data_IF_668369544699
#
_entry.id   IF_668369544699
#
_cell.length_a   1.000
_cell.length_b   1.000
_cell.length_c   1.000
_cell.angle_alpha   90.00
_cell.angle_beta   90.00
_cell.angle_gamma   90.00
#
_symmetry.space_group_name_H-M   'P 1'
#
loop_
_entity.id
_entity.type
_entity.pdbx_description
1 polymer ?
#
# COMPACT_ATOMS: atom_id res chain seq x y z
N UNK A 1 48.33 42.46 12.32
CA UNK A 1 47.15 42.24 11.97
C UNK A 1 47.42 41.71 10.87
N UNK A 2 46.61 40.12 10.80
CA UNK A 2 46.51 38.98 9.47
C UNK A 2 45.19 39.59 9.12
N UNK A 3 46.24 39.71 7.63
CA UNK A 3 45.78 39.64 6.28
C UNK A 3 44.34 38.69 6.08
N UNK A 4 43.26 38.99 6.04
CA UNK A 4 42.35 37.30 5.88
C UNK A 4 41.89 37.56 4.24
N UNK A 5 42.92 36.06 4.02
CA UNK A 5 42.80 35.40 2.88
C UNK A 5 41.04 35.47 2.28
N UNK A 6 41.40 36.47 1.26
CA UNK A 6 39.89 36.62 0.45
C UNK A 6 39.86 35.27 -0.35
N UNK A 7 39.45 34.31 -0.70
CA UNK A 7 39.16 33.74 -1.78
C UNK A 7 38.46 34.05 -2.57
N UNK A 8 38.65 34.85 -4.23
CA UNK A 8 37.79 35.42 -4.98
C UNK A 8 36.55 34.44 -5.13
N UNK A 9 35.05 35.03 -5.97
CA UNK A 9 33.92 34.02 -6.54
C UNK A 9 34.62 33.35 -7.57
N UNK A 10 35.53 33.81 -8.30
CA UNK A 10 35.95 32.98 -9.44
C UNK A 10 36.74 31.82 -9.15
N UNK A 11 38.14 32.26 -7.69
CA UNK A 11 38.31 30.61 -7.31
C UNK A 11 37.62 29.23 -7.05
N UNK A 12 36.50 29.89 -5.79
CA UNK A 12 35.87 28.88 -5.65
C UNK A 12 34.96 28.09 -6.27
N UNK A 13 34.30 28.97 -7.67
CA UNK A 13 33.43 28.62 -8.58
C UNK A 13 34.44 27.47 -9.61
N UNK A 14 36.03 28.02 -9.86
CA UNK A 14 36.79 26.89 -10.44
C UNK A 14 37.18 25.98 -9.52
N UNK A 15 37.45 25.89 -8.54
CA UNK A 15 37.68 24.57 -7.05
C UNK A 15 36.36 23.50 -7.00
N UNK A 16 34.98 24.36 -7.32
CA UNK A 16 33.95 23.41 -7.35
C UNK A 16 33.74 22.75 -8.85
N UNK A 17 34.08 23.35 -10.01
CA UNK A 17 34.15 22.93 -11.04
C UNK A 17 35.06 21.57 -11.46
N UNK A 18 36.09 21.91 -10.80
CA UNK A 18 37.51 20.84 -10.47
C UNK A 18 37.09 19.51 -9.54
N UNK A 19 36.28 20.35 -8.74
CA UNK A 19 35.32 18.90 -7.74
C UNK A 19 34.69 17.64 -8.38
N UNK A 20 33.17 18.30 -9.54
CA UNK A 20 32.56 18.05 -10.13
C UNK A 20 33.75 16.69 -10.76
N UNK A 21 34.23 17.31 -11.28
CA UNK A 21 34.98 16.47 -12.44
C UNK A 21 35.92 15.55 -11.20
N UNK A 22 36.36 15.36 -10.47
CA UNK A 22 37.30 14.48 -9.89
C UNK A 22 36.42 13.22 -9.02
N UNK A 23 34.95 13.81 -8.66
CA UNK A 23 34.24 12.87 -8.61
C UNK A 23 33.76 11.63 -9.49
N UNK A 24 33.17 12.57 -10.73
CA UNK A 24 33.18 11.65 -12.03
C UNK A 24 34.01 10.42 -11.93
N UNK A 25 35.44 11.43 -11.38
CA UNK A 25 36.81 10.31 -12.26
C UNK A 25 36.64 9.02 -11.61
N UNK A 26 36.47 9.35 -10.18
CA UNK A 26 36.26 8.58 -9.25
C UNK A 26 35.46 7.34 -9.47
N UNK A 27 34.43 7.24 -10.22
CA UNK A 27 33.50 5.99 -10.40
C UNK A 27 33.11 5.42 -9.30
N UNK A 28 33.10 5.88 -8.39
CA UNK A 28 32.10 5.08 -7.39
C UNK A 28 30.59 5.37 -7.20
N UNK A 29 29.76 4.60 -6.73
CA UNK A 29 28.72 5.03 -5.95
C UNK A 29 28.21 5.92 -5.71
N UNK A 30 29.07 6.43 -4.22
CA UNK A 30 28.88 7.46 -3.30
C UNK A 30 29.65 9.04 -4.06
N UNK A 31 30.50 8.86 -5.07
CA UNK A 31 31.06 10.04 -5.52
C UNK A 31 30.16 10.52 -6.54
N UNK A 32 29.87 9.54 -7.19
CA UNK A 32 28.80 9.96 -8.38
C UNK A 32 27.42 10.26 -7.87
N UNK A 33 27.31 10.01 -7.11
CA UNK A 33 26.16 10.22 -5.89
C UNK A 33 26.46 12.21 -5.70
N UNK A 34 27.68 12.32 -4.93
CA UNK A 34 28.07 13.91 -4.46
C UNK A 34 27.79 14.72 -5.77
N UNK A 35 28.63 14.02 -6.86
CA UNK A 35 28.60 14.73 -7.97
C UNK A 35 27.40 15.32 -8.45
N UNK A 36 26.17 14.90 -8.56
CA UNK A 36 25.18 15.97 -8.88
C UNK A 36 24.96 17.08 -8.36
N UNK A 37 25.83 17.35 -6.83
CA UNK A 37 25.92 18.50 -5.79
C UNK A 37 26.85 19.59 -6.92
N UNK A 38 27.37 19.26 -7.72
CA UNK A 38 28.68 20.08 -7.92
C UNK A 38 28.29 20.67 -9.31
N UNK A 39 28.71 22.03 -9.60
CA UNK A 39 28.75 23.06 -10.31
C UNK A 39 29.09 22.06 -11.72
N UNK A 40 28.59 22.33 -12.61
CA UNK A 40 28.87 20.88 -13.90
C UNK A 40 29.68 21.80 -14.68
N UNK A 41 29.95 23.36 -14.98
CA UNK A 41 30.76 23.99 -15.75
C UNK A 41 30.07 24.52 -17.00
N UNK A 42 30.95 24.17 -17.96
CA UNK A 42 30.27 24.14 -18.68
C UNK A 42 29.57 22.84 -19.80
N UNK A 43 29.71 21.94 -19.19
CA UNK A 43 28.71 20.40 -19.02
C UNK A 43 27.37 20.97 -19.48
N UNK A 44 26.90 20.12 -20.32
CA UNK A 44 25.48 19.85 -19.82
C UNK A 44 24.78 19.53 -19.20
N UNK A 45 23.51 19.46 -18.54
CA UNK A 45 23.40 19.34 -17.42
C UNK A 45 22.88 17.43 -17.28
N UNK A 46 22.00 18.00 -18.47
CA UNK A 46 21.40 16.36 -18.87
C UNK A 46 22.25 15.21 -19.20
N UNK A 47 23.54 15.43 -20.07
CA UNK A 47 24.37 14.77 -20.07
C UNK A 47 25.27 14.16 -18.81
N UNK A 48 25.60 14.65 -17.84
CA UNK A 48 26.40 14.65 -16.87
C UNK A 48 25.00 13.89 -16.19
N UNK A 49 23.89 14.16 -15.82
CA UNK A 49 22.81 13.43 -15.08
C UNK A 49 22.57 11.98 -15.42
N UNK A 50 22.78 12.12 -16.80
CA UNK A 50 22.88 10.50 -17.82
C UNK A 50 23.75 9.70 -17.66
N UNK A 51 25.45 10.05 -17.70
CA UNK A 51 26.06 9.39 -17.12
C UNK A 51 26.03 9.21 -15.49
N UNK A 52 25.98 9.78 -14.65
CA UNK A 52 25.63 9.31 -13.56
C UNK A 52 24.82 8.23 -13.26
N UNK A 53 23.47 8.26 -14.08
CA UNK A 53 22.42 7.21 -14.20
C UNK A 53 22.97 5.84 -15.01
N UNK A 54 23.39 5.72 -15.65
CA UNK A 54 24.69 5.11 -16.43
C UNK A 54 25.36 3.90 -15.71
N UNK A 55 26.34 4.88 -15.04
CA UNK A 55 27.53 4.53 -14.44
C UNK A 55 27.00 3.42 -12.83
N UNK A 56 26.13 4.32 -12.64
CA UNK A 56 25.21 3.51 -11.14
C UNK A 56 24.27 2.39 -11.49
N UNK A 57 23.85 2.08 -12.38
CA UNK A 57 23.28 1.20 -12.75
C UNK A 57 24.30 0.06 -13.61
N UNK A 58 25.38 0.24 -14.23
CA UNK A 58 26.57 -0.27 -14.34
C UNK A 58 27.13 -0.98 -13.15
N UNK A 59 27.76 0.05 -11.71
CA UNK A 59 28.37 -0.72 -10.75
C UNK A 59 27.12 -1.54 -9.61
N UNK A 60 26.10 -1.19 -10.11
CA UNK A 60 24.77 -1.64 -8.70
C UNK A 60 23.90 -2.62 -9.73
N UNK A 61 24.25 -2.85 -10.74
CA UNK A 61 22.80 -4.01 -11.86
C UNK A 61 22.70 -4.79 -11.32
N UNK A 62 24.02 -5.54 -10.38
CA UNK A 62 23.68 -6.78 -9.97
C UNK A 62 22.82 -7.05 -8.26
N UNK A 63 22.83 -5.64 -7.81
CA UNK A 63 22.06 -5.38 -6.72
C UNK A 63 21.10 -3.93 -6.42
N UNK A 64 19.76 -4.85 -6.98
CA UNK A 64 18.62 -3.69 -7.48
C UNK A 64 17.98 -2.98 -5.99
N UNK A 65 18.58 -3.65 -4.88
CA UNK A 65 17.93 -2.79 -4.08
C UNK A 65 19.24 -1.75 -3.38
N UNK A 66 20.50 -1.94 -3.67
CA UNK A 66 21.55 -0.85 -3.58
C UNK A 66 21.15 0.20 -4.32
N UNK A 67 21.15 -0.38 -5.99
CA UNK A 67 21.14 0.56 -6.78
C UNK A 67 19.64 1.68 -6.73
N UNK A 68 18.37 0.92 -6.16
CA UNK A 68 17.58 2.13 -5.90
C UNK A 68 17.90 2.58 -4.72
N UNK A 69 18.70 2.39 -3.69
CA UNK A 69 18.98 3.07 -2.76
C UNK A 69 19.74 4.70 -3.17
N UNK A 70 20.68 4.48 -4.14
CA UNK A 70 21.44 5.42 -4.69
C UNK A 70 20.40 6.08 -5.80
N UNK A 71 19.66 5.90 -6.04
CA UNK A 71 18.71 6.90 -7.53
C UNK A 71 17.85 7.67 -6.34
N UNK A 72 17.25 7.02 -5.73
CA UNK A 72 16.77 8.12 -4.61
C UNK A 72 17.54 8.95 -3.96
N UNK A 73 18.67 8.88 -3.42
CA UNK A 73 19.98 9.83 -2.87
C UNK A 73 20.47 10.62 -4.58
N UNK A 74 20.44 10.39 -5.25
CA UNK A 74 20.51 11.43 -6.71
C UNK A 74 19.39 12.04 -6.67
N UNK A 75 18.05 11.65 -6.36
CA UNK A 75 16.71 12.59 -6.41
C UNK A 75 16.65 13.58 -5.62
N UNK A 76 16.90 13.05 -4.40
CA UNK A 76 16.90 13.96 -3.29
C UNK A 76 17.89 15.41 -3.45
N UNK A 77 19.20 14.58 -3.78
CA UNK A 77 20.39 15.59 -4.02
C UNK A 77 19.84 16.73 -5.00
N UNK A 78 19.45 16.22 -6.27
CA UNK A 78 19.30 17.07 -7.42
C UNK A 78 18.01 18.08 -7.18
N UNK A 79 17.43 18.27 -5.98
CA UNK A 79 16.37 19.54 -5.67
C UNK A 79 17.14 20.21 -4.76
N UNK A 80 18.82 20.34 -4.66
CA UNK A 80 19.70 21.33 -4.47
C UNK A 80 19.85 22.36 -5.64
N UNK A 81 19.81 21.68 -6.52
CA UNK A 81 20.15 22.37 -7.88
C UNK A 81 19.29 22.50 -9.17
N UNK A 82 18.26 22.73 -8.94
CA UNK A 82 16.88 22.45 -9.95
C UNK A 82 17.21 21.88 -10.91
N UNK A 83 17.21 20.64 -10.75
CA UNK A 83 17.56 19.27 -11.80
C UNK A 83 16.45 18.33 -11.90
N UNK A 84 15.00 18.77 -11.67
CA UNK A 84 14.07 17.97 -11.90
C UNK A 84 13.81 17.57 -13.25
N UNK A 85 13.93 18.52 -14.14
CA UNK A 85 13.47 17.93 -15.95
C UNK A 85 14.75 17.18 -16.19
N UNK A 86 16.31 17.46 -15.63
CA UNK A 86 16.78 16.28 -16.28
C UNK A 86 16.63 14.91 -15.25
N UNK A 87 16.38 14.68 -14.17
CA UNK A 87 16.05 13.74 -13.47
C UNK A 87 14.56 12.47 -14.16
N UNK A 88 13.33 13.52 -14.31
CA UNK A 88 12.71 13.06 -15.21
C UNK A 88 12.66 12.68 -16.56
N UNK A 89 13.71 13.28 -17.13
CA UNK A 89 14.47 12.40 -18.56
C UNK A 89 15.17 11.79 -18.46
N UNK A 90 15.82 11.24 -17.24
CA UNK A 90 16.61 10.12 -17.07
C UNK A 90 16.06 8.99 -16.85
N UNK A 91 15.25 9.30 -15.64
CA UNK A 91 14.65 8.65 -15.46
C UNK A 91 13.28 7.57 -16.65
N UNK A 92 13.24 8.50 -17.38
CA UNK A 92 12.37 8.07 -18.56
C UNK A 92 13.50 6.99 -19.57
N UNK A 93 14.98 7.43 -19.40
CA UNK A 93 15.51 6.80 -20.19
C UNK A 93 15.85 5.11 -19.33
N UNK A 94 15.66 5.35 -18.11
CA UNK A 94 15.69 3.81 -16.95
C UNK A 94 14.30 2.95 -17.74
N UNK A 95 13.28 3.71 -17.63
CA UNK A 95 12.24 3.33 -18.10
C UNK A 95 11.86 2.03 -19.37
N UNK A 96 12.95 3.23 -20.32
CA UNK A 96 12.86 2.12 -21.49
C UNK A 96 13.77 1.33 -21.34
N UNK A 97 15.06 0.79 -20.50
CA UNK A 97 15.35 -0.22 -20.22
C UNK A 97 14.10 -1.08 -19.28
N UNK A 98 13.38 -1.84 -19.90
CA UNK A 98 12.65 -2.78 -19.68
C UNK A 98 13.21 -3.21 -18.29
N UNK A 99 12.16 -2.50 -17.48
CA UNK A 99 12.45 -2.66 -15.35
C UNK A 99 11.32 -4.03 -15.19
N UNK A 100 10.42 -4.22 -16.12
CA UNK A 100 9.88 -5.40 -16.13
C UNK A 100 10.56 -7.08 -16.35
N UNK A 101 12.24 -6.78 -16.59
CA UNK A 101 13.40 -7.79 -17.21
C UNK A 101 13.91 -7.99 -15.73
N UNK A 102 13.97 -7.37 -14.82
CA UNK A 102 15.00 -6.96 -13.82
C UNK A 102 14.17 -8.21 -12.94
N UNK A 103 14.70 -9.28 -12.63
CA UNK A 103 14.38 -10.29 -11.48
C UNK A 103 13.56 -10.18 -10.35
N UNK A 104 14.18 -8.69 -9.65
CA UNK A 104 14.08 -8.54 -8.38
C UNK A 104 12.52 -7.70 -8.64
N UNK A 105 12.29 -6.98 -9.96
CA UNK A 105 10.98 -6.69 -10.01
C UNK A 105 9.75 -7.56 -9.85
N UNK A 106 10.20 -9.17 -10.61
CA UNK A 106 9.38 -9.61 -11.21
C UNK A 106 9.19 -10.05 -9.58
N UNK A 107 9.99 -10.33 -8.45
CA UNK A 107 9.93 -11.26 -7.29
C UNK A 107 9.65 -10.13 -6.36
N UNK A 108 9.43 -8.75 -6.57
CA UNK A 108 8.61 -7.60 -5.55
C UNK A 108 7.07 -7.57 -6.21
N UNK A 109 6.86 -7.91 -7.40
CA UNK A 109 5.43 -7.63 -7.57
C UNK A 109 4.88 -9.35 -7.64
N UNK A 110 5.22 -10.44 -7.80
CA UNK A 110 5.05 -11.53 -7.26
C UNK A 110 4.45 -12.00 -6.10
N UNK A 111 5.67 -11.24 -4.81
CA UNK A 111 5.18 -11.36 -3.40
C UNK A 111 4.33 -10.31 -3.10
N UNK A 112 3.65 -9.22 -3.76
CA UNK A 112 2.85 -7.92 -3.54
C UNK A 112 1.45 -8.56 -4.26
N UNK A 113 1.68 -9.15 -5.10
CA UNK A 113 0.33 -10.26 -5.76
C UNK A 113 0.09 -11.36 -4.89
N UNK A 114 0.85 -12.33 -4.13
CA UNK A 114 0.64 -13.21 -3.29
C UNK A 114 0.04 -12.46 -2.00
N UNK A 115 0.08 -11.90 -1.30
CA UNK A 115 -0.12 -10.89 -0.23
C UNK A 115 -1.32 -9.94 0.17
N UNK A 116 -1.87 -9.67 -1.47
CA UNK A 116 -2.82 -9.13 -1.54
C UNK A 116 -3.88 -10.21 -2.09
N UNK A 117 -3.75 -11.25 -2.20
CA UNK A 117 -4.46 -12.36 -3.21
C UNK A 117 -5.27 -12.85 -1.26
N UNK A 118 -3.54 -13.02 -0.57
CA UNK A 118 -4.14 -13.91 0.35
C UNK A 118 -4.13 -13.23 1.24
N UNK A 119 -4.40 -11.83 1.62
CA UNK A 119 -5.09 -10.80 2.67
C UNK A 119 -6.47 -10.63 2.35
N UNK A 120 -7.00 -10.74 0.76
CA UNK A 120 -7.95 -10.52 0.12
C UNK A 120 -9.16 -11.81 0.95
N UNK A 121 -8.27 -12.91 0.18
CA UNK A 121 -9.09 -13.98 0.69
C UNK A 121 -9.20 -14.59 2.12
N UNK A 122 -8.40 -14.00 3.01
CA UNK A 122 -8.33 -14.27 4.61
C UNK A 122 -9.68 -13.49 5.30
N UNK A 123 -9.91 -11.84 4.45
CA UNK A 123 -10.61 -11.17 4.81
C UNK A 123 -11.97 -11.66 3.80
N UNK A 124 -11.95 -11.99 2.56
CA UNK A 124 -13.18 -12.44 2.78
C UNK A 124 -14.14 -13.64 3.55
N UNK A 125 -13.04 -14.87 3.32
CA UNK A 125 -13.43 -15.77 4.48
C UNK A 125 -14.54 -15.53 5.61
N UNK A 126 -13.13 -14.94 6.77
CA UNK A 126 -13.48 -14.39 7.81
C UNK A 126 -15.06 -13.77 7.75
N UNK A 127 -15.38 -12.64 7.18
CA UNK A 127 -16.63 -11.99 6.80
C UNK A 127 -17.50 -13.13 6.09
N UNK A 128 -17.52 -13.47 5.54
CA UNK A 128 -18.40 -14.64 4.95
C UNK A 128 -18.62 -15.74 6.05
N UNK A 129 -17.68 -15.97 6.49
CA UNK A 129 -18.31 -17.02 7.87
C UNK A 129 -18.87 -16.22 8.92
N UNK A 130 -18.22 -15.36 9.70
CA UNK A 130 -19.58 -14.22 10.13
C UNK A 130 -20.58 -14.17 10.26
N UNK A 131 -20.51 -13.76 8.69
CA UNK A 131 -22.19 -13.35 8.17
C UNK A 131 -22.84 -14.69 7.60
N UNK A 132 -22.52 -16.16 7.26
CA UNK A 132 -23.09 -16.86 7.52
C UNK A 132 -23.28 -17.43 8.88
N UNK A 133 -22.51 -17.42 9.73
CA UNK A 133 -23.07 -18.15 11.07
C UNK A 133 -24.26 -17.52 12.08
N UNK A 134 -24.13 -15.94 11.80
CA UNK A 134 -25.23 -15.11 12.42
C UNK A 134 -26.64 -15.33 11.78
N UNK A 135 -26.02 -15.32 10.04
CA UNK A 135 -27.49 -15.64 9.46
C UNK A 135 -28.54 -17.21 10.10
N UNK A 136 -27.12 -18.32 10.00
CA UNK A 136 -27.90 -19.83 10.36
C UNK A 136 -28.36 -19.69 11.72
N UNK A 137 -27.64 -18.76 12.86
CA UNK A 137 -28.25 -18.93 13.78
C UNK A 137 -29.33 -18.37 14.02
N UNK A 138 -29.91 -17.13 13.16
CA UNK A 138 -31.12 -16.46 13.29
C UNK A 138 -32.28 -17.63 12.35
N UNK A 139 -31.80 -17.66 11.51
CA UNK A 139 -32.70 -19.23 10.55
C UNK A 139 -32.84 -20.00 12.02
N UNK A 140 -32.21 -20.93 12.43
CA UNK A 140 -32.37 -21.83 13.29
C UNK A 140 -32.91 -21.26 14.95
N UNK A 141 -33.07 -20.13 14.95
CA UNK A 141 -34.13 -19.55 16.11
C UNK A 141 -35.81 -19.43 16.02
N UNK A 142 -35.81 -18.95 14.65
CA UNK A 142 -36.53 -18.90 13.88
C UNK A 142 -38.00 -20.57 13.52
N UNK A 143 -37.03 -20.94 13.34
CA UNK A 143 -37.32 -22.50 12.92
C UNK A 143 -37.50 -22.98 14.25
N UNK A 144 -36.92 -22.97 15.51
CA UNK A 144 -37.29 -23.98 16.32
C UNK A 144 -37.96 -23.22 17.26
N UNK A 145 -38.49 -21.26 17.21
CA UNK A 145 -39.70 -21.04 18.18
C UNK A 145 -41.12 -21.54 17.25
N UNK A 146 -40.95 -21.27 15.72
CA UNK A 146 -41.86 -21.61 14.92
C UNK A 146 -42.35 -23.24 15.71
N UNK A 147 -41.36 -24.22 15.84
CA UNK A 147 -41.88 -25.25 16.34
C UNK A 147 -42.16 -25.58 17.61
N UNK A 148 -41.77 -24.47 18.60
CA UNK A 148 -42.64 -24.55 19.94
C UNK A 148 -44.04 -24.03 19.55
N UNK A 149 -44.28 -22.92 19.13
CA UNK A 149 -45.10 -22.29 18.82
C UNK A 149 -46.54 -23.57 18.57
N UNK A 150 -46.31 -24.02 17.49
CA UNK A 150 -47.01 -25.23 16.39
C UNK A 150 -47.58 -26.06 17.55
N UNK A 151 -46.23 -26.92 18.75
CA UNK A 151 -46.96 -27.66 19.34
C UNK A 151 -47.58 -27.60 20.47
N UNK A 152 -47.81 -26.24 21.11
CA UNK A 152 -48.34 -24.98 22.20
C UNK A 152 -49.70 -24.56 22.02
N UNK A 153 -49.74 -23.88 20.50
CA UNK A 153 -50.53 -23.39 20.11
C UNK A 153 -51.54 -23.95 19.01
N UNK A 154 -51.19 -24.98 18.42
CA UNK A 154 -51.67 -25.46 17.04
C UNK A 154 -50.89 -24.91 15.62
N UNK A 155 -51.81 -25.15 14.63
CA UNK A 155 -50.84 -24.65 13.43
C UNK A 155 -50.88 -23.16 13.53
N UNK A 156 -49.81 -22.07 12.67
CA UNK A 156 -49.77 -21.12 12.58
C UNK A 156 -49.62 -20.49 10.93
N UNK A 157 -50.39 -19.57 10.90
CA UNK A 157 -50.67 -18.62 10.05
C UNK A 157 -49.56 -18.60 8.65
N UNK A 158 -50.08 -18.55 7.67
CA UNK A 158 -48.46 -18.25 6.70
C UNK A 158 -47.79 -16.89 7.03
N UNK A 159 -48.98 -16.01 7.42
CA UNK A 159 -48.48 -14.61 7.85
C UNK A 159 -47.72 -14.26 9.26
N UNK A 160 -47.77 -14.99 10.43
CA UNK A 160 -47.22 -15.64 11.55
C UNK A 160 -45.66 -16.18 10.96
N UNK A 161 -45.78 -16.75 10.35
CA UNK A 161 -44.24 -17.76 9.77
C UNK A 161 -43.72 -17.17 9.01
N UNK A 162 -44.38 -15.80 8.19
CA UNK A 162 -43.05 -15.33 7.78
C UNK A 162 -42.46 -13.64 8.36
N UNK A 163 -43.16 -13.21 9.37
CA UNK A 163 -43.21 -12.59 10.44
C UNK A 163 -41.98 -13.11 11.53
N UNK A 164 -42.22 -14.53 11.63
CA UNK A 164 -41.11 -15.10 12.68
C UNK A 164 -40.02 -15.02 11.77
N UNK A 165 -39.62 -15.57 10.53
CA UNK A 165 -38.67 -16.21 9.12
C UNK A 165 -37.45 -14.29 9.13
N UNK A 166 -38.59 -13.13 9.24
CA UNK A 166 -38.00 -11.97 8.99
C UNK A 166 -37.85 -11.18 9.94
N UNK A 167 -37.93 -12.01 11.51
CA UNK A 167 -37.45 -11.02 12.71
C UNK A 167 -36.38 -11.21 13.17
N UNK A 168 -35.77 -9.83 13.58
CA UNK A 168 -34.45 -9.41 13.88
C UNK A 168 -34.45 -10.73 15.45
N UNK A 169 -32.90 -11.18 15.28
CA UNK A 169 -32.21 -11.94 16.92
C UNK A 169 -32.81 -11.69 17.74
N UNK A 170 -33.16 -10.39 18.12
CA UNK A 170 -33.72 -9.92 19.79
C UNK A 170 -35.01 -10.26 19.61
N UNK A 171 -36.03 -9.79 18.38
CA UNK A 171 -37.15 -10.16 18.53
C UNK A 171 -37.35 -11.66 18.96
N UNK A 172 -36.59 -12.62 18.37
CA UNK A 172 -36.68 -14.35 18.52
C UNK A 172 -36.24 -14.32 19.71
N UNK A 173 -35.45 -13.85 20.02
CA UNK A 173 -34.97 -14.58 22.00
C UNK A 173 -36.32 -13.51 22.63
N UNK A 174 -36.50 -12.55 22.47
CA UNK A 174 -37.86 -12.26 23.33
C UNK A 174 -39.23 -13.07 23.23
N UNK A 175 -39.41 -13.49 21.93
CA UNK A 175 -40.18 -14.24 21.73
C UNK A 175 -40.35 -16.05 22.36
N UNK A 176 -38.97 -16.53 21.88
CA UNK A 176 -38.88 -17.57 23.20
C UNK A 176 -38.81 -17.73 24.66
N UNK A 177 -38.59 -16.66 25.09
CA UNK A 177 -38.86 -16.41 26.47
C UNK A 177 -39.84 -16.86 26.97
N UNK A 178 -40.92 -15.65 26.14
CA UNK A 178 -42.83 -15.54 26.21
C UNK A 178 -43.14 -16.78 26.08
N UNK A 179 -42.86 -17.61 24.66
CA UNK A 179 -43.61 -18.81 24.37
C UNK A 179 -43.67 -19.78 25.60
N UNK A 180 -43.03 -19.85 26.84
CA UNK A 180 -43.01 -20.78 27.69
C UNK A 180 -44.26 -20.55 29.28
N UNK A 181 -44.36 -19.04 29.20
CA UNK A 181 -45.77 -18.40 29.94
C UNK A 181 -46.45 -18.42 29.83
N UNK A 182 -46.37 -17.40 28.12
CA UNK A 182 -47.92 -16.94 27.60
C UNK A 182 -48.75 -18.52 27.57
N UNK A 183 -50.33 -17.28 27.39
CA UNK A 183 -51.42 -18.43 27.19
C UNK A 183 -52.47 -18.60 26.01
N UNK A 184 -51.23 -17.23 25.14
CA UNK A 184 -51.83 -16.90 24.03
C UNK A 184 -50.80 -16.24 22.96
N UNK A 185 -50.69 -16.95 21.65
CA UNK A 185 -49.90 -16.03 20.67
C UNK A 185 -49.86 -14.32 21.12
N UNK A 186 -51.03 -14.00 21.47
CA UNK A 186 -50.75 -12.61 20.97
C UNK A 186 -50.07 -12.05 22.96
N UNK A 187 -49.63 -13.00 23.52
CA UNK A 187 -49.09 -12.74 24.41
C UNK A 187 -47.45 -12.50 24.49
N UNK A 188 -47.40 -13.83 23.52
CA UNK A 188 -45.61 -13.92 22.90
C UNK A 188 -45.54 -12.83 22.42
N UNK A 189 -46.49 -12.43 21.08
CA UNK A 189 -46.18 -11.29 20.42
C UNK A 189 -46.31 -9.61 20.81
N UNK A 190 -46.51 -9.65 21.30
CA UNK A 190 -46.51 -8.19 22.40
C UNK A 190 -45.94 -7.64 21.94
N UNK A 191 -46.27 -5.83 21.65
CA UNK A 191 -44.92 -4.86 21.82
C UNK A 191 -44.59 -4.41 23.42
N UNK A 192 -43.72 -4.57 24.21
CA UNK A 192 -43.36 -3.46 25.03
C UNK A 192 -44.13 -1.93 24.96
#
# INVERSE_FOLDING_TARGET
MAEKDIISKETIRRLAVDLATHLLERDTPDALVLAILCDFGDHDPQAVVNHIYIRLQTLLGNNPKRFREYVEMVHILSGNRDLEKQIQEADKMLTQIDVERLPAYRQVMEKGLRQGIEKGMERGMEKGLKRGIEQGRGEGEAVFLMRLLRHKFGPLSPALEQRIRNAEPEALATWGERVLSAQTLDEVFSCF
#
